data_IF_652097921812
#
_entry.id   IF_652097921812
#
_cell.length_a   1.000
_cell.length_b   1.000
_cell.length_c   1.000
_cell.angle_alpha   90.00
_cell.angle_beta   90.00
_cell.angle_gamma   90.00
#
_symmetry.space_group_name_H-M   'P 1'
#
loop_
_entity.id
_entity.type
_entity.pdbx_description
1 polymer ?
#
# COMPACT_ATOMS: atom_id res chain seq x y z
N UNK A 1 -1.34 11.94 17.16
CA UNK A 1 -2.12 11.70 18.34
C UNK A 1 -3.08 12.92 18.86
N UNK A 2 -2.27 14.00 19.40
CA UNK A 2 -2.99 15.03 20.13
C UNK A 2 -4.56 15.59 18.83
N UNK A 3 -3.96 15.68 17.60
CA UNK A 3 -4.86 15.90 16.90
C UNK A 3 -6.29 15.43 16.94
N UNK A 4 -5.51 14.22 16.95
CA UNK A 4 -6.97 12.80 16.35
C UNK A 4 -8.05 13.18 17.96
N UNK A 5 -7.33 12.51 18.88
CA UNK A 5 -8.21 13.11 20.62
C UNK A 5 -8.94 14.28 20.48
N UNK A 6 -8.50 15.28 19.94
CA UNK A 6 -9.09 16.65 19.93
C UNK A 6 -9.91 16.42 19.37
N UNK A 7 -9.95 16.11 17.93
CA UNK A 7 -11.12 16.33 17.05
C UNK A 7 -12.21 15.03 17.32
N UNK A 8 -11.68 13.97 17.46
CA UNK A 8 -12.67 13.10 18.26
C UNK A 8 -13.65 13.31 19.15
N UNK A 9 -13.38 14.41 20.50
CA UNK A 9 -13.90 14.55 21.25
C UNK A 9 -14.64 16.12 21.11
N UNK A 10 -14.50 16.88 20.03
CA UNK A 10 -14.75 17.71 19.15
C UNK A 10 -16.21 17.26 18.94
N UNK A 11 -16.15 16.68 18.15
CA UNK A 11 -17.01 15.48 17.33
C UNK A 11 -18.12 15.17 18.02
N UNK A 12 -17.47 13.56 18.98
CA UNK A 12 -18.50 13.17 19.75
C UNK A 12 -19.46 14.01 20.59
N UNK A 13 -18.28 14.63 21.55
CA UNK A 13 -19.06 15.18 22.59
C UNK A 13 -19.74 16.55 22.46
N UNK A 14 -18.91 17.54 21.23
CA UNK A 14 -20.04 19.24 20.90
C UNK A 14 -20.78 19.21 19.86
N UNK A 15 -20.63 18.16 18.71
CA UNK A 15 -21.26 18.50 17.32
C UNK A 15 -22.28 17.10 17.79
N UNK A 16 -21.95 16.00 19.00
CA UNK A 16 -23.15 14.63 18.83
C UNK A 16 -22.55 14.06 17.58
N UNK A 17 -21.80 13.98 16.71
CA UNK A 17 -21.53 12.46 16.53
C UNK A 17 -21.31 10.93 16.67
N UNK A 18 -22.14 10.52 15.78
CA UNK A 18 -21.46 9.23 16.04
C UNK A 18 -20.38 8.38 16.21
N UNK A 19 -19.67 7.91 16.92
CA UNK A 19 -17.87 7.55 17.09
C UNK A 19 -17.78 6.51 15.76
N UNK A 20 -18.92 6.20 15.37
CA UNK A 20 -18.81 5.07 14.20
C UNK A 20 -18.54 5.65 13.16
N UNK A 21 -19.08 7.19 12.99
CA UNK A 21 -18.89 7.78 11.67
C UNK A 21 -18.21 8.70 11.67
N UNK A 22 -16.81 8.58 12.06
CA UNK A 22 -15.60 8.94 12.09
C UNK A 22 -14.39 8.11 11.56
N UNK A 23 -13.68 9.05 10.61
CA UNK A 23 -12.73 8.31 9.86
C UNK A 23 -11.20 9.02 9.94
N UNK A 24 -10.27 8.14 10.58
CA UNK A 24 -9.46 9.15 10.68
C UNK A 24 -8.40 8.42 9.44
N UNK A 25 -8.01 9.11 8.59
CA UNK A 25 -6.82 8.99 7.69
C UNK A 25 -5.22 9.48 7.86
N UNK A 26 -4.33 8.63 8.66
CA UNK A 26 -3.03 8.91 8.71
C UNK A 26 -2.56 9.17 7.29
N UNK A 27 -1.57 9.70 7.00
CA UNK A 27 -0.75 9.48 6.09
C UNK A 27 0.47 8.22 6.08
N UNK A 28 -0.29 7.02 4.92
CA UNK A 28 1.04 6.42 4.84
C UNK A 28 1.87 7.27 3.69
N UNK A 29 3.32 7.18 4.05
CA UNK A 29 4.09 8.02 3.65
C UNK A 29 5.08 6.47 2.84
N UNK A 30 6.17 7.37 2.12
CA UNK A 30 6.82 5.84 1.13
C UNK A 30 8.24 5.87 2.14
N UNK A 31 8.17 4.22 2.27
CA UNK A 31 9.18 3.60 2.96
C UNK A 31 10.71 3.44 1.43
N UNK A 32 11.40 3.24 2.37
CA UNK A 32 12.71 2.54 1.71
C UNK A 32 13.38 3.59 0.18
N UNK A 33 13.41 4.79 0.51
CA UNK A 33 13.62 6.22 -0.33
C UNK A 33 15.59 6.30 -0.30
N UNK A 34 15.64 5.84 0.54
CA UNK A 34 17.41 6.10 0.94
C UNK A 34 17.47 6.70 1.96
N UNK A 35 16.67 7.53 2.53
CA UNK A 35 16.31 8.19 3.28
C UNK A 35 16.27 7.56 4.65
N UNK A 36 17.16 7.77 6.21
CA UNK A 36 16.98 7.17 7.28
C UNK A 36 16.08 7.25 7.99
N UNK A 37 15.20 8.92 7.94
CA UNK A 37 14.07 9.44 8.54
C UNK A 37 12.86 8.60 8.05
N UNK A 38 12.94 8.01 6.76
CA UNK A 38 11.88 7.53 6.47
C UNK A 38 11.79 5.66 6.42
N UNK A 39 12.88 5.51 6.99
CA UNK A 39 12.81 3.58 7.23
C UNK A 39 11.53 3.13 8.44
N UNK A 40 11.01 4.11 8.86
CA UNK A 40 10.19 3.54 10.28
C UNK A 40 9.15 3.98 10.00
N UNK A 41 8.57 4.49 8.62
CA UNK A 41 7.31 5.42 8.39
C UNK A 41 6.22 3.85 8.55
N UNK A 42 6.45 2.88 8.20
CA UNK A 42 5.13 1.60 7.87
C UNK A 42 4.92 1.18 9.62
N UNK A 43 6.16 1.32 10.31
CA UNK A 43 6.15 0.69 12.18
C UNK A 43 5.02 2.06 12.60
N UNK A 44 5.42 3.33 12.17
CA UNK A 44 4.89 4.22 12.87
C UNK A 44 3.82 4.36 12.19
N UNK A 45 2.92 3.94 11.16
CA UNK A 45 1.82 4.07 10.79
C UNK A 45 1.24 3.21 11.48
N UNK A 46 1.62 1.57 11.42
CA UNK A 46 0.66 0.40 11.99
C UNK A 46 0.54 0.50 13.98
N UNK A 47 1.62 1.30 14.15
CA UNK A 47 1.53 1.80 16.21
C UNK A 47 0.30 3.16 15.99
N UNK A 48 0.45 4.14 14.71
CA UNK A 48 -0.66 4.96 14.89
C UNK A 48 -1.99 4.75 14.56
N UNK A 49 -2.30 3.43 13.70
CA UNK A 49 -4.07 2.58 13.81
C UNK A 49 -4.15 2.26 15.33
N UNK A 50 -3.21 1.33 16.14
CA UNK A 50 -3.47 0.82 17.50
C UNK A 50 -3.35 1.77 18.20
N UNK A 51 -3.03 2.82 17.85
CA UNK A 51 -3.03 3.80 19.38
C UNK A 51 -4.36 4.34 18.99
N UNK A 52 -4.82 4.93 17.55
CA UNK A 52 -6.56 5.43 17.52
C UNK A 52 -7.69 4.70 17.88
N UNK A 53 -7.19 3.78 17.47
CA UNK A 53 -8.21 2.44 17.85
C UNK A 53 -8.55 2.72 19.92
N UNK A 54 -7.24 2.53 19.98
CA UNK A 54 -7.34 2.76 21.94
C UNK A 54 -7.90 4.00 22.24
N UNK A 55 -7.44 5.03 21.96
CA UNK A 55 -7.92 6.31 22.40
C UNK A 55 -8.93 6.77 22.12
N UNK A 56 -9.26 6.49 20.57
CA UNK A 56 -11.31 7.14 20.01
C UNK A 56 -12.07 6.01 19.65
N UNK A 57 -12.52 5.03 20.66
CA UNK A 57 -13.51 4.00 20.54
C UNK A 57 -14.61 4.22 19.53
N UNK A 58 -14.30 3.30 18.57
CA UNK A 58 -15.80 3.72 17.32
C UNK A 58 -14.60 4.01 16.29
N UNK A 59 -13.93 4.95 16.18
CA UNK A 59 -13.72 6.05 15.11
C UNK A 59 -12.95 4.34 14.17
N UNK A 60 -13.31 4.50 12.96
CA UNK A 60 -12.22 4.18 12.05
C UNK A 60 -10.86 4.25 11.66
N UNK A 61 -10.09 3.68 10.92
CA UNK A 61 -9.02 4.36 10.06
C UNK A 61 -9.15 3.89 9.00
N UNK A 62 -8.68 4.86 8.17
CA UNK A 62 -8.39 4.33 6.50
C UNK A 62 -6.91 4.44 6.28
N UNK A 63 -6.43 4.87 5.11
CA UNK A 63 -4.68 4.74 4.32
C UNK A 63 -4.87 4.75 3.23
N UNK A 64 -4.06 5.30 2.40
CA UNK A 64 -3.53 5.53 0.86
C UNK A 64 -2.86 4.45 0.72
N UNK A 65 -2.90 3.11 0.65
CA UNK A 65 -1.74 2.28 1.19
C UNK A 65 -0.32 2.04 -0.22
N UNK A 66 -0.96 2.69 -1.51
CA UNK A 66 -0.51 2.53 -2.77
C UNK A 66 1.20 3.78 -2.84
N UNK A 67 1.21 4.57 -1.86
CA UNK A 67 2.27 5.34 -1.03
C UNK A 67 3.24 4.57 -0.47
N UNK A 68 2.79 3.71 0.08
CA UNK A 68 4.31 2.82 1.22
C UNK A 68 4.86 2.29 -0.16
N UNK A 69 5.04 1.72 -1.12
CA UNK A 69 5.59 1.45 -2.06
C UNK A 69 6.03 2.20 -3.37
N UNK A 70 6.19 3.50 -3.43
CA UNK A 70 6.21 4.56 -4.23
C UNK A 70 7.91 4.78 -4.94
N UNK A 71 8.70 4.26 -3.93
CA UNK A 71 10.15 4.24 -3.95
C UNK A 71 10.36 2.99 -5.01
N UNK A 72 9.24 1.92 -5.23
CA UNK A 72 9.63 1.05 -6.00
C UNK A 72 8.55 1.08 -7.77
N UNK A 73 8.39 2.14 -8.12
CA UNK A 73 7.57 2.55 -8.86
C UNK A 73 8.18 1.64 -10.31
N UNK A 74 7.22 1.17 -10.94
CA UNK A 74 7.91 0.45 -12.27
C UNK A 74 8.34 -0.79 -12.10
N UNK A 75 8.18 -1.63 -11.01
CA UNK A 75 8.10 -2.23 -10.48
C UNK A 75 6.73 -3.24 -9.98
N UNK A 76 5.91 -3.34 -10.47
CA UNK A 76 4.32 -4.13 -10.10
C UNK A 76 4.37 -5.35 -9.62
N UNK A 77 5.16 -6.07 -9.66
CA UNK A 77 5.16 -7.06 -8.80
C UNK A 77 5.98 -6.96 -7.38
N UNK A 78 6.71 -6.75 -7.35
CA UNK A 78 7.36 -5.87 -5.88
C UNK A 78 6.40 -5.07 -5.22
N UNK A 79 5.73 -4.28 -6.20
CA UNK A 79 4.83 -3.09 -5.66
C UNK A 79 3.82 -4.07 -4.81
N UNK A 80 3.22 -4.95 -5.45
CA UNK A 80 1.90 -5.77 -5.08
C UNK A 80 1.97 -6.41 -3.75
N UNK A 81 3.60 -7.29 -3.88
CA UNK A 81 4.01 -7.88 -2.64
C UNK A 81 4.30 -6.67 -1.63
N UNK A 82 4.59 -5.71 -1.89
CA UNK A 82 4.94 -5.08 -0.46
C UNK A 82 3.35 -4.49 0.04
N UNK A 83 2.36 -4.17 -0.65
CA UNK A 83 1.04 -3.99 -0.08
C UNK A 83 0.54 -5.03 0.07
N UNK A 84 0.32 -5.98 -0.25
CA UNK A 84 -0.16 -7.35 0.27
C UNK A 84 0.63 -7.65 2.01
N UNK A 85 1.72 -7.80 1.48
CA UNK A 85 2.60 -7.80 3.37
C UNK A 85 2.06 -6.60 4.31
N UNK A 86 2.35 -5.34 3.67
CA UNK A 86 1.70 -3.95 4.83
C UNK A 86 0.01 -4.28 4.99
N UNK A 87 -0.48 -4.64 4.20
CA UNK A 87 -2.16 -4.75 4.44
C UNK A 87 -2.35 -5.83 5.40
N UNK A 88 -1.64 -7.19 5.08
CA UNK A 88 -1.32 -8.37 6.39
C UNK A 88 -1.69 -7.72 7.94
N UNK A 89 -0.79 -6.62 7.90
CA UNK A 89 -0.08 -6.40 9.43
C UNK A 89 -1.60 -5.13 9.96
N UNK A 90 -1.16 -4.20 8.98
CA UNK A 90 -2.28 -3.19 8.91
C UNK A 90 -3.46 -3.52 9.29
N UNK A 91 -4.18 -4.58 8.66
CA UNK A 91 -5.45 -5.12 8.93
C UNK A 91 -5.39 -5.96 10.71
N UNK A 92 -4.51 -6.51 11.09
CA UNK A 92 -4.26 -7.09 12.58
C UNK A 92 -4.23 -5.85 13.06
N UNK A 93 -3.52 -4.65 13.22
CA UNK A 93 -3.38 -3.13 13.57
C UNK A 93 -4.96 -3.02 14.02
N UNK A 94 -5.57 -2.90 13.44
CA UNK A 94 -6.93 -2.48 13.14
C UNK A 94 -7.64 -1.36 12.14
N UNK A 95 -6.71 -1.77 11.11
CA UNK A 95 -6.85 -0.48 9.89
C UNK A 95 -8.42 -1.13 9.16
N UNK A 96 -9.54 -0.08 9.08
CA UNK A 96 -10.45 -0.35 8.60
C UNK A 96 -10.81 -0.23 7.13
N UNK A 97 -10.55 0.38 6.32
CA UNK A 97 -10.28 0.79 5.17
C UNK A 97 -8.81 1.27 4.50
N UNK A 98 -8.68 0.52 3.14
CA UNK A 98 -7.85 0.65 2.42
C UNK A 98 -7.70 1.51 0.65
N UNK A 99 -7.15 2.42 0.19
CA UNK A 99 -7.29 3.15 -0.53
C UNK A 99 -6.36 2.36 -1.27
N UNK A 100 -6.24 1.99 -2.49
CA UNK A 100 -5.10 1.23 -3.10
C UNK A 100 -5.81 0.12 -3.82
N UNK A 101 -4.19 -1.01 -4.75
CA UNK A 101 -4.51 -2.08 -5.52
C UNK A 101 -5.13 -3.11 -4.68
N UNK A 102 -5.91 -3.32 -4.58
CA UNK A 102 -6.38 -4.75 -3.11
C UNK A 102 -6.83 -5.83 -3.99
N UNK A 103 -6.91 -7.05 -3.35
CA UNK A 103 -7.70 -8.24 -3.19
C UNK A 103 -8.79 -8.13 -1.47
N UNK A 104 -9.67 -8.52 -1.58
CA UNK A 104 -10.29 -9.05 -0.43
C UNK A 104 -9.41 -10.36 0.38
N UNK A 105 -8.60 -9.39 1.33
CA UNK A 105 -8.41 -11.08 2.14
C UNK A 105 -8.75 -11.53 3.53
N UNK A 106 -8.70 -13.23 3.23
CA UNK A 106 -9.24 -13.55 4.17
C UNK A 106 -7.50 -13.87 5.40
N UNK A 107 -7.48 -12.89 6.71
CA UNK A 107 -6.81 -13.37 7.72
C UNK A 107 -6.81 -14.22 8.47
N UNK A 108 -6.86 -15.50 8.69
CA UNK A 108 -6.95 -16.03 10.17
C UNK A 108 -8.28 -16.76 9.87
N UNK A 109 -9.31 -16.81 9.76
CA UNK A 109 -10.58 -17.09 10.31
C UNK A 109 -11.11 -16.22 11.03
N UNK A 110 -10.78 -14.90 10.88
CA UNK A 110 -11.47 -13.60 11.62
C UNK A 110 -11.65 -12.92 10.47
N UNK A 111 -13.28 -12.53 10.52
CA UNK A 111 -14.08 -11.92 9.62
C UNK A 111 -14.04 -10.33 10.02
N UNK A 112 -12.35 -9.83 9.50
CA UNK A 112 -12.94 -8.45 9.64
C UNK A 112 -13.22 -7.58 8.49
N UNK A 113 -14.35 -6.71 8.72
CA UNK A 113 -15.10 -6.18 7.66
C UNK A 113 -13.92 -5.42 7.28
N UNK A 114 -13.00 -5.10 6.17
CA UNK A 114 -12.18 -4.55 5.18
C UNK A 114 -12.82 -3.56 3.98
N UNK A 115 -12.76 -2.38 4.10
CA UNK A 115 -13.39 -2.17 2.89
C UNK A 115 -12.22 -1.23 1.89
N UNK A 116 -12.36 -1.89 0.81
CA UNK A 116 -10.90 -1.10 0.18
C UNK A 116 -11.69 -0.49 -1.31
N UNK A 117 -11.31 0.69 -2.28
CA UNK A 117 -10.85 0.64 -3.28
C UNK A 117 -9.91 -0.11 -3.74
N UNK A 118 -10.26 -1.06 -4.42
CA UNK A 118 -9.62 -2.12 -5.17
C UNK A 118 -9.52 -2.42 -6.91
N UNK A 119 -8.64 -2.60 -7.27
CA UNK A 119 -8.49 -3.64 -8.48
C UNK A 119 -8.16 -4.92 -8.17
N UNK A 120 -9.35 -6.01 -8.61
CA UNK A 120 -9.62 -7.19 -8.03
C UNK A 120 -8.57 -7.96 -9.18
N UNK A 121 -7.58 -8.84 -8.54
CA UNK A 121 -6.73 -9.82 -9.23
C UNK A 121 -5.53 -9.24 -9.53
N UNK A 122 -5.23 -8.18 -8.50
CA UNK A 122 -3.88 -7.47 -9.05
C UNK A 122 -2.84 -7.81 -7.54
N UNK A 123 -3.45 -8.45 -6.61
CA UNK A 123 -2.65 -8.53 -5.47
C UNK A 123 -2.65 -10.07 -5.48
N UNK A 124 -1.17 -10.28 -4.80
CA UNK A 124 -0.95 -12.10 -4.10
C UNK A 124 -1.55 -11.97 -2.67
N UNK A 125 -2.13 -13.27 -2.43
CA UNK A 125 -2.54 -13.29 -1.29
C UNK A 125 -0.57 -13.71 -0.25
N UNK A 126 -1.23 -13.34 0.89
CA UNK A 126 0.24 -12.85 1.61
C UNK A 126 0.78 -14.36 1.67
N UNK A 127 0.40 -15.50 1.76
CA UNK A 127 1.18 -16.93 1.70
C UNK A 127 1.77 -17.07 0.30
N UNK A 128 0.82 -16.44 -0.58
CA UNK A 128 1.51 -16.81 -1.92
C UNK A 128 2.38 -15.90 -2.70
N UNK A 129 3.07 -15.37 -1.87
CA UNK A 129 4.29 -14.63 -1.81
C UNK A 129 5.09 -15.54 -1.84
N UNK A 130 6.10 -15.47 -3.19
CA UNK A 130 7.20 -16.21 -2.94
C UNK A 130 8.09 -15.72 -1.49
N UNK A 131 8.99 -16.65 -1.21
CA UNK A 131 9.18 -16.39 0.55
C UNK A 131 10.29 -15.70 0.19
N UNK A 132 11.02 -15.26 -0.79
CA UNK A 132 12.46 -14.42 -0.95
C UNK A 132 11.55 -13.40 -0.79
N UNK A 133 10.62 -12.58 -1.52
CA UNK A 133 10.11 -11.42 -1.98
C UNK A 133 9.18 -10.91 -0.48
N UNK A 134 8.53 -12.15 0.01
CA UNK A 134 7.84 -11.97 1.26
C UNK A 134 8.96 -11.33 2.46
N UNK A 135 10.05 -12.29 2.51
CA UNK A 135 10.76 -11.47 3.78
C UNK A 135 11.61 -10.49 3.45
N UNK A 136 11.84 -9.85 2.25
CA UNK A 136 12.33 -8.71 1.89
C UNK A 136 11.20 -7.15 2.08
N UNK A 137 10.35 -8.01 1.55
CA UNK A 137 8.89 -7.04 2.21
C UNK A 137 8.83 -6.68 3.91
N UNK A 138 8.98 -7.86 4.27
CA UNK A 138 9.11 -7.72 5.48
C UNK A 138 10.30 -6.85 6.31
N UNK A 139 11.48 -7.41 5.51
CA UNK A 139 12.69 -6.62 6.45
C UNK A 139 12.32 -4.77 6.21
N UNK A 140 11.66 -4.62 5.01
CA UNK A 140 11.60 -3.15 4.71
C UNK A 140 9.99 -2.85 5.59
N UNK A 141 9.37 -3.63 5.36
CA UNK A 141 8.00 -2.75 6.69
C UNK A 141 8.65 -2.77 8.37
N UNK A 142 9.56 -3.67 8.63
CA UNK A 142 9.65 -3.46 10.04
C UNK A 142 10.98 -2.79 10.39
N UNK A 143 11.83 -2.22 9.33
CA UNK A 143 13.14 -1.82 9.26
C UNK A 143 14.48 -2.55 9.75
N UNK A 144 14.18 -3.65 9.52
CA UNK A 144 14.71 -4.88 10.25
C UNK A 144 16.95 -4.51 10.03
N UNK A 145 16.86 -4.31 8.89
CA UNK A 145 18.08 -4.27 8.38
C UNK A 145 18.72 -2.64 7.80
N UNK A 146 19.68 -2.20 8.10
CA UNK A 146 19.80 -0.77 7.26
C UNK A 146 20.22 -1.25 5.73
N UNK A 147 20.51 -2.58 5.04
CA UNK A 147 20.24 -2.92 3.70
C UNK A 147 19.41 -3.27 3.27
N UNK A 148 18.18 -2.81 3.92
CA UNK A 148 17.03 -3.83 3.39
C UNK A 148 16.47 -3.08 2.64
N UNK A 149 16.96 -1.88 1.99
CA UNK A 149 16.43 -1.24 0.58
C UNK A 149 17.24 -1.60 -0.40
N UNK A 150 18.47 -1.71 -0.35
CA UNK A 150 19.64 -2.42 -1.31
C UNK A 150 19.10 -3.75 -1.60
N UNK A 151 18.84 -4.34 -0.49
CA UNK A 151 18.44 -6.15 -0.74
C UNK A 151 17.25 -6.17 -2.37
N UNK A 152 16.36 -5.23 -1.65
CA UNK A 152 15.50 -5.16 -2.63
C UNK A 152 15.70 -4.95 -3.71
N UNK A 153 16.23 -3.91 -3.74
CA UNK A 153 16.48 -3.32 -5.47
C UNK A 153 17.44 -4.10 -6.00
N UNK A 154 18.29 -4.91 -5.72
CA UNK A 154 19.28 -6.04 -6.00
C UNK A 154 18.34 -7.07 -6.60
N UNK A 155 16.96 -7.49 -5.78
CA UNK A 155 15.69 -8.22 -6.36
C UNK A 155 15.41 -7.85 -7.49
N UNK A 156 14.94 -6.66 -7.72
CA UNK A 156 14.57 -5.67 -8.33
C UNK A 156 14.88 -5.61 -10.10
N UNK A 157 16.61 -5.63 -9.72
CA UNK A 157 17.42 -5.53 -10.85
C UNK A 157 17.65 -7.13 -11.61
N UNK A 158 17.42 -8.36 -10.52
CA UNK A 158 17.54 -9.52 -10.78
C UNK A 158 16.43 -9.80 -11.92
N UNK A 159 15.40 -9.72 -11.21
CA UNK A 159 13.80 -9.65 -12.09
C UNK A 159 13.61 -9.05 -13.69
N UNK A 160 14.24 -8.10 -13.86
CA UNK A 160 14.28 -7.21 -14.91
C UNK A 160 15.39 -7.50 -16.23
N UNK A 161 16.46 -8.43 -15.47
CA UNK A 161 17.16 -9.21 -16.75
C UNK A 161 16.63 -10.31 -17.25
N UNK A 162 15.54 -11.06 -16.57
CA UNK A 162 15.11 -12.15 -17.10
C UNK A 162 13.78 -11.84 -17.55
N UNK A 163 13.19 -10.62 -17.64
CA UNK A 163 12.18 -10.22 -18.47
C UNK A 163 12.07 -9.66 -19.95
N UNK A 164 13.54 -9.36 -19.93
CA UNK A 164 13.96 -8.33 -20.82
C UNK A 164 14.11 -9.20 -22.58
N UNK A 165 13.25 -10.17 -22.46
CA UNK A 165 13.19 -11.32 -23.45
C UNK A 165 11.64 -10.81 -24.27
N UNK A 166 11.04 -10.30 -23.23
CA UNK A 166 9.19 -10.47 -23.79
C UNK A 166 8.70 -9.03 -24.21
N UNK A 167 9.32 -8.21 -23.88
CA UNK A 167 8.81 -6.57 -24.48
C UNK A 167 9.38 -5.43 -25.11
N UNK A 168 9.56 -6.58 -26.63
CA UNK A 168 9.52 -5.75 -27.84
C UNK A 168 7.84 -5.76 -28.99
N UNK A 169 7.22 -6.16 -28.29
CA UNK A 169 5.96 -6.27 -28.83
C UNK A 169 4.85 -5.17 -27.91
N UNK A 170 5.29 -4.20 -26.88
CA UNK A 170 4.54 -3.56 -26.54
C UNK A 170 4.72 -1.81 -26.48
N UNK A 171 5.80 -1.73 -27.46
CA UNK A 171 6.07 -0.36 -27.02
C UNK A 171 6.02 0.25 -28.76
N UNK A 172 5.31 0.18 -29.84
CA UNK A 172 5.03 0.07 -30.69
C UNK A 172 3.55 1.36 -31.04
N UNK A 173 3.50 0.92 -30.19
CA UNK A 173 1.63 1.79 -30.06
C UNK A 173 1.80 3.41 -29.34
N UNK A 174 3.43 3.35 -28.95
CA UNK A 174 3.77 4.50 -28.33
C UNK A 174 4.22 5.64 -29.65
N UNK A 175 4.56 5.10 -30.82
CA UNK A 175 4.76 6.10 -32.04
C UNK A 175 3.24 6.11 -32.89
N UNK A 176 2.23 5.59 -32.49
CA UNK A 176 1.39 6.24 -33.01
C UNK A 176 1.14 7.52 -32.94
N UNK A 177 -0.10 8.23 -33.40
CA UNK A 177 -0.88 9.82 -33.42
C UNK A 177 -1.34 9.33 -32.10
N UNK A 178 -1.62 10.31 -31.80
CA UNK A 178 -2.02 11.25 -30.00
C UNK A 178 -3.74 10.68 -29.78
N UNK A 179 -4.33 10.38 -31.10
CA UNK A 179 -5.57 9.86 -31.22
C UNK A 179 -5.72 8.61 -30.61
N UNK A 180 -4.91 7.90 -31.28
CA UNK A 180 -5.02 6.56 -31.21
C UNK A 180 -3.91 6.01 -29.89
N UNK A 181 -3.27 7.17 -29.60
CA UNK A 181 -2.74 6.53 -28.47
C UNK A 181 -3.64 6.32 -26.93
N UNK A 182 -4.53 7.71 -27.12
CA UNK A 182 -5.48 7.96 -26.00
C UNK A 182 -6.82 6.63 -26.06
N UNK A 183 -7.10 6.18 -27.46
CA UNK A 183 -7.84 5.61 -27.60
C UNK A 183 -7.18 4.23 -26.92
N UNK A 184 -6.33 3.45 -27.35
CA UNK A 184 -5.08 2.21 -27.34
C UNK A 184 -5.57 2.80 -25.31
N UNK A 185 -4.95 3.50 -24.82
CA UNK A 185 -5.36 3.91 -23.47
C UNK A 185 -6.51 3.60 -22.69
N UNK A 186 -7.53 4.26 -23.69
CA UNK A 186 -8.77 4.00 -22.86
C UNK A 186 -9.29 2.51 -23.15
N UNK A 187 -8.80 2.00 -24.08
CA UNK A 187 -9.20 0.33 -24.71
C UNK A 187 -8.50 -0.67 -23.42
N UNK A 188 -7.53 -0.43 -22.86
CA UNK A 188 -6.48 -1.03 -22.82
C UNK A 188 -6.41 -1.03 -21.21
N UNK A 189 -7.10 0.46 -20.12
CA UNK A 189 -7.72 0.93 -18.93
C UNK A 189 -6.04 1.09 -18.09
N UNK A 190 -4.88 0.97 -18.86
CA UNK A 190 -3.71 1.58 -18.53
C UNK A 190 -3.61 3.12 -18.39
N UNK A 191 -3.59 2.84 -16.67
CA UNK A 191 -3.39 4.31 -16.14
C UNK A 191 -1.82 4.78 -16.44
N UNK A 192 -1.46 5.85 -17.92
CA UNK A 192 -0.56 6.18 -17.66
C UNK A 192 -0.72 7.69 -16.84
N UNK A 193 0.27 7.38 -16.14
CA UNK A 193 0.71 8.75 -15.17
C UNK A 193 2.24 8.07 -15.11
N UNK A 194 3.08 8.65 -16.44
CA UNK A 194 4.41 9.09 -16.31
C UNK A 194 4.21 10.28 -17.00
N UNK A 195 4.75 10.92 -15.96
CA UNK A 195 5.32 12.58 -16.54
C UNK A 195 6.94 12.49 -16.00
#
# INVERSE_FOLDING_TARGET
MEICLRSYNILVNNVGFNSNDIIFDPNILTVATGMSEHDNYGIEFLHAITKIKSVCPGAKVSGGVSNFSFSFRGFDRVREAMHSVFLYHAIRAGLDMGNGVFHLFWVDKIFMIFLGIVNAGCLPVYDDIENVLQNLCEDILWNKHSDSTEKMLAYCQSQNTASSVSSTKDVEWRNWSVEKRLEHALIKVRCFMNF
#
